data_IF_612587844101
#
_entry.id   IF_612587844101
#
_cell.length_a   1.000
_cell.length_b   1.000
_cell.length_c   1.000
_cell.angle_alpha   90.00
_cell.angle_beta   90.00
_cell.angle_gamma   90.00
#
_symmetry.space_group_name_H-M   'P 1'
#
loop_
_entity.id
_entity.type
_entity.pdbx_description
1 polymer ?
#
# COMPACT_ATOMS: atom_id res chain seq x y z
N UNK A 1 -5.90 -10.79 -14.73
CA UNK A 1 -4.49 -10.35 -14.65
C UNK A 1 -4.94 -9.58 -13.53
N UNK A 2 -4.28 -9.21 -12.28
CA UNK A 2 -4.62 -7.77 -11.50
C UNK A 2 -3.43 -6.78 -11.99
N UNK A 3 -4.33 -5.93 -12.97
CA UNK A 3 -2.87 -5.19 -13.41
C UNK A 3 -2.90 -4.24 -12.12
N UNK A 4 -1.65 -3.88 -12.42
CA UNK A 4 -0.88 -3.31 -11.73
C UNK A 4 -0.97 -1.84 -11.72
N UNK A 5 -1.47 -1.00 -12.32
CA UNK A 5 -1.90 0.08 -12.37
C UNK A 5 -3.38 0.35 -11.53
N UNK A 6 -3.81 -0.44 -10.88
CA UNK A 6 -5.02 -0.37 -9.48
C UNK A 6 -4.23 -0.05 -8.85
N UNK A 7 -3.22 -0.87 -8.03
CA UNK A 7 -2.47 -0.39 -6.49
C UNK A 7 -2.14 1.24 -7.17
N UNK A 8 -1.36 1.39 -8.24
CA UNK A 8 -0.44 2.31 -8.65
C UNK A 8 -1.69 4.17 -8.64
N UNK A 9 -2.75 3.66 -9.24
CA UNK A 9 -3.72 4.57 -9.60
C UNK A 9 -4.18 5.12 -7.69
N UNK A 10 -4.10 4.09 -7.18
CA UNK A 10 -4.72 4.55 -5.46
C UNK A 10 -3.33 5.42 -4.95
N UNK A 11 -2.82 4.80 -4.72
CA UNK A 11 -1.30 5.09 -4.06
C UNK A 11 -1.41 6.90 -4.46
N UNK A 12 -1.26 6.97 -6.05
CA UNK A 12 -1.31 8.23 -6.38
C UNK A 12 -2.44 9.28 -6.10
N UNK A 13 -3.86 8.78 -6.19
CA UNK A 13 -4.97 9.31 -4.64
C UNK A 13 -4.58 9.77 -3.88
N UNK A 14 -4.18 9.31 -3.52
CA UNK A 14 -3.80 9.32 -1.80
C UNK A 14 -2.33 10.28 -1.61
N UNK A 15 -1.89 10.53 -2.51
CA UNK A 15 -0.93 11.01 -2.90
C UNK A 15 -1.19 12.44 -2.91
N UNK A 16 -2.02 12.89 -3.73
CA UNK A 16 -2.38 13.98 -4.20
C UNK A 16 -3.58 14.72 -2.78
N UNK A 17 -4.05 13.73 -2.45
CA UNK A 17 -5.43 14.00 -1.48
C UNK A 17 -4.56 14.54 -0.27
N UNK A 18 -3.62 13.87 0.44
CA UNK A 18 -2.93 13.82 1.73
C UNK A 18 -2.29 14.76 1.89
N UNK A 19 -1.78 15.61 1.10
CA UNK A 19 -0.77 17.33 1.65
C UNK A 19 0.68 16.82 1.71
N UNK A 20 0.71 15.53 2.38
CA UNK A 20 1.87 15.50 3.10
C UNK A 20 3.19 14.71 1.79
N UNK A 21 4.31 15.16 2.00
CA UNK A 21 5.29 14.93 1.26
C UNK A 21 5.04 14.21 -0.28
N UNK A 22 5.20 14.30 -1.27
CA UNK A 22 4.87 13.98 -2.35
C UNK A 22 5.98 12.37 -2.44
N UNK A 23 5.15 11.12 -2.49
CA UNK A 23 5.96 10.02 -3.01
C UNK A 23 5.22 9.11 -1.78
N UNK A 24 4.81 9.29 -0.47
CA UNK A 24 4.50 9.30 1.28
C UNK A 24 3.73 7.18 0.70
N UNK A 25 2.69 8.14 -0.46
CA UNK A 25 1.51 6.92 -0.61
C UNK A 25 1.69 5.97 -1.82
N UNK A 26 2.40 6.77 -2.51
CA UNK A 26 2.89 6.59 -3.92
C UNK A 26 3.44 5.29 -3.92
N UNK A 27 4.81 5.52 -3.15
CA UNK A 27 6.00 4.64 -3.04
C UNK A 27 5.39 3.25 -2.46
N UNK A 28 4.72 3.18 -1.27
CA UNK A 28 4.43 1.88 -0.87
C UNK A 28 3.57 1.02 -1.72
N UNK A 29 2.78 1.58 -2.74
CA UNK A 29 1.87 1.44 -3.42
C UNK A 29 3.07 0.81 -4.79
N UNK A 30 3.68 1.25 -4.86
CA UNK A 30 4.31 0.94 -6.12
C UNK A 30 5.05 -0.11 -5.64
N UNK A 31 5.66 -0.54 -4.27
CA UNK A 31 6.45 -1.33 -3.88
C UNK A 31 5.43 -2.67 -4.10
N UNK A 32 4.12 -2.24 -3.37
CA UNK A 32 3.04 -3.79 -3.38
C UNK A 32 3.08 -4.11 -5.26
N UNK A 33 2.99 -3.32 -5.95
CA UNK A 33 2.79 -3.51 -6.99
C UNK A 33 3.80 -4.20 -7.81
N UNK A 34 5.15 -4.06 -7.41
CA UNK A 34 6.59 -4.68 -8.07
C UNK A 34 6.48 -5.75 -7.84
N UNK A 35 6.40 -5.70 -6.47
CA UNK A 35 6.91 -7.04 -5.92
C UNK A 35 5.43 -8.25 -6.11
N UNK A 36 4.53 -7.77 -5.89
CA UNK A 36 3.16 -8.88 -6.43
C UNK A 36 3.61 -9.12 -7.80
N UNK A 37 3.77 -8.24 -8.92
CA UNK A 37 4.33 -8.87 -9.97
C UNK A 37 5.27 -9.98 -10.38
N UNK A 38 6.57 -9.37 -9.56
CA UNK A 38 7.22 -10.43 -10.11
C UNK A 38 7.83 -11.58 -8.49
N UNK A 39 6.64 -11.67 -7.88
CA UNK A 39 6.43 -13.14 -7.41
C UNK A 39 6.16 -14.64 -7.89
N UNK A 40 7.02 -15.62 -7.89
CA UNK A 40 6.80 -16.62 -9.02
C UNK A 40 5.78 -17.37 -8.74
N UNK A 41 5.21 -17.20 -7.01
CA UNK A 41 4.38 -18.71 -6.56
C UNK A 41 3.27 -18.46 -7.12
N UNK A 42 2.46 -19.74 -7.52
CA UNK A 42 1.42 -20.48 -8.49
C UNK A 42 0.46 -19.98 -7.44
N UNK A 43 0.72 -19.54 -5.66
CA UNK A 43 -0.35 -19.53 -5.18
C UNK A 43 -0.58 -17.90 -5.18
N UNK A 44 -1.65 -17.69 -5.81
CA UNK A 44 -1.79 -16.30 -5.90
C UNK A 44 -2.02 -15.03 -4.57
N UNK A 45 -2.82 -15.93 -3.61
CA UNK A 45 -2.82 -15.42 -2.31
C UNK A 45 -1.46 -14.96 -1.54
N UNK A 46 -0.45 -15.86 -1.66
CA UNK A 46 0.68 -15.39 -0.96
C UNK A 46 1.54 -14.77 -1.37
N UNK A 47 1.53 -14.19 -2.83
CA UNK A 47 2.06 -13.05 -3.98
C UNK A 47 1.49 -11.78 -3.04
N UNK A 48 0.16 -11.64 -2.48
CA UNK A 48 -0.84 -10.78 -2.06
C UNK A 48 0.06 -10.09 -0.65
N UNK A 49 0.01 -11.71 0.03
CA UNK A 49 0.39 -11.37 1.54
C UNK A 49 2.22 -10.78 1.81
N UNK A 50 2.94 -11.53 0.73
CA UNK A 50 4.39 -10.79 0.70
C UNK A 50 4.04 -9.17 0.13
N UNK A 51 3.85 -9.08 -0.70
CA UNK A 51 3.56 -7.78 -1.67
C UNK A 51 3.01 -6.47 -0.44
N UNK A 52 1.80 -6.67 0.19
CA UNK A 52 1.69 -6.59 1.66
C UNK A 52 2.41 -6.11 2.99
N UNK A 53 2.98 -7.12 3.45
CA UNK A 53 4.16 -7.13 3.80
C UNK A 53 5.31 -6.03 3.43
N UNK A 54 5.78 -6.29 2.44
CA UNK A 54 6.87 -5.06 1.65
C UNK A 54 6.19 -3.86 1.64
N UNK A 55 5.17 -3.51 1.15
CA UNK A 55 4.40 -2.30 1.45
C UNK A 55 4.67 -1.75 2.53
N UNK A 56 4.06 -2.44 3.75
CA UNK A 56 3.85 -2.03 5.39
C UNK A 56 5.45 -1.43 5.99
N UNK A 57 6.26 -2.46 5.26
CA UNK A 57 7.46 -2.22 6.04
C UNK A 57 8.14 -0.99 5.39
N UNK A 58 7.94 -1.15 4.24
CA UNK A 58 8.37 0.24 3.05
C UNK A 58 7.72 2.13 4.00
N UNK A 59 6.00 1.72 4.23
CA UNK A 59 5.48 2.85 5.35
C UNK A 59 6.41 2.99 6.47
N UNK A 60 6.16 1.85 7.15
CA UNK A 60 6.68 2.56 8.30
C UNK A 60 7.87 2.92 8.29
N UNK A 61 9.20 2.53 7.54
CA UNK A 61 10.34 3.32 7.54
C UNK A 61 10.13 4.21 6.75
N UNK A 62 9.03 4.77 5.94
CA UNK A 62 9.28 6.02 5.39
C UNK A 62 8.24 6.93 6.74
N UNK A 63 7.44 6.53 7.38
CA UNK A 63 6.83 7.58 8.63
C UNK A 63 7.83 7.66 9.41
N UNK A 64 8.71 6.72 10.04
CA UNK A 64 9.43 7.02 11.17
C UNK A 64 10.86 7.71 10.72
N UNK A 65 12.10 7.56 9.61
CA UNK A 65 12.45 8.25 9.16
C UNK A 65 12.64 9.16 8.37
N UNK A 66 11.42 9.53 7.30
CA UNK A 66 11.31 10.36 6.34
C UNK A 66 10.40 11.60 6.94
N UNK A 67 9.40 11.13 7.26
CA UNK A 67 8.33 12.18 8.18
C UNK A 67 8.53 12.20 9.63
N UNK A 68 9.38 11.43 9.89
CA UNK A 68 9.80 12.08 11.85
C UNK A 68 8.90 11.75 12.74
N UNK A 69 7.81 10.79 12.23
CA UNK A 69 6.82 10.41 13.01
C UNK A 69 6.99 9.51 14.10
N UNK A 70 6.60 9.85 15.38
CA UNK A 70 7.41 8.82 16.42
C UNK A 70 6.33 7.30 16.61
N UNK A 71 6.89 6.56 16.54
CA UNK A 71 5.37 5.05 16.65
C UNK A 71 4.88 4.93 18.07
N UNK A 72 4.84 5.83 18.85
CA UNK A 72 3.72 5.65 20.03
C UNK A 72 2.64 6.98 19.88
N UNK A 73 3.09 7.74 18.66
CA UNK A 73 2.15 8.86 18.52
C UNK A 73 0.58 9.19 18.05
N UNK A 74 -0.10 8.78 18.68
CA UNK A 74 -1.57 9.30 18.04
C UNK A 74 -1.46 9.39 16.30
N UNK A 75 -0.80 10.54 15.81
CA UNK A 75 -0.63 10.54 14.49
C UNK A 75 -0.17 9.37 13.56
N UNK A 76 1.38 8.49 14.00
CA UNK A 76 1.40 7.51 13.76
C UNK A 76 0.46 6.31 13.65
N UNK A 77 -0.06 6.22 14.72
CA UNK A 77 -1.37 4.85 14.88
C UNK A 77 -2.40 5.06 13.90
N UNK A 78 -2.91 6.33 13.95
CA UNK A 78 -4.57 6.96 12.91
C UNK A 78 -3.64 6.66 11.06
N UNK A 79 -2.59 7.04 11.10
CA UNK A 79 -2.18 7.00 9.77
C UNK A 79 -1.85 5.78 9.02
N UNK A 80 -1.13 4.50 10.21
CA UNK A 80 -1.26 3.31 9.66
C UNK A 80 -2.52 2.91 9.63
N UNK A 81 -3.48 2.85 10.90
CA UNK A 81 -4.88 2.20 10.48
C UNK A 81 -5.58 2.83 9.71
N UNK A 82 -5.73 4.04 9.12
CA UNK A 82 -5.92 4.73 7.21
C UNK A 82 -5.37 3.95 6.56
N UNK A 83 -4.18 4.08 6.30
CA UNK A 83 -3.19 2.86 5.06
C UNK A 83 -4.11 1.18 5.58
N UNK A 84 -3.96 0.73 6.28
CA UNK A 84 -4.86 -0.68 6.25
C UNK A 84 -5.98 -0.67 6.06
N UNK A 85 -6.87 0.42 5.97
CA UNK A 85 -8.69 0.76 5.67
C UNK A 85 -8.42 0.68 4.05
N UNK A 86 -7.30 1.65 3.10
CA UNK A 86 -7.23 1.66 2.44
C UNK A 86 -6.92 0.69 1.11
N UNK A 87 -5.74 0.07 1.55
CA UNK A 87 -5.51 -1.10 1.22
C UNK A 87 -6.65 -2.37 1.02
N UNK A 88 -7.52 -2.27 2.79
CA UNK A 88 -8.45 -3.68 2.50
C UNK A 88 -9.45 -3.56 1.45
N UNK A 89 -9.65 -1.73 1.20
CA UNK A 89 -10.52 -1.03 0.35
C UNK A 89 -10.38 -1.39 -1.02
N UNK A 90 -9.23 -1.29 -1.23
CA UNK A 90 -8.16 -1.61 -2.76
C UNK A 90 -8.63 -3.22 -3.07
N UNK A 91 -8.20 -3.54 -2.29
CA UNK A 91 -8.52 -5.85 -2.25
C UNK A 91 -10.18 -5.90 -2.37
N UNK A 92 -10.55 -5.21 -1.54
CA UNK A 92 -12.20 -5.48 -1.54
C UNK A 92 -12.64 -4.95 -2.98
N UNK A 93 -12.16 -3.81 -3.50
CA UNK A 93 -12.88 -3.21 -5.24
C UNK A 93 -11.99 -4.44 -6.07
N UNK A 94 -10.51 -4.58 -5.64
CA UNK A 94 -9.61 -6.21 -6.73
C UNK A 94 -11.03 -7.43 -7.17
N UNK A 95 -11.23 -7.57 -5.70
CA UNK A 95 -11.69 -8.99 -5.63
C UNK A 95 -13.60 -9.14 -6.23
N UNK A 96 -14.00 -7.51 -5.92
CA UNK A 96 -15.46 -7.81 -6.64
C UNK A 96 -15.35 -7.46 -7.91
N UNK A 97 -14.40 -6.57 -8.73
CA UNK A 97 -14.04 -6.30 -10.41
C UNK A 97 -13.36 -7.91 -10.80
N UNK A 98 -12.88 -8.49 -10.03
CA UNK A 98 -12.41 -9.90 -10.75
C UNK A 98 -13.51 -11.15 -10.91
N UNK A 99 -14.46 -10.83 -9.67
CA UNK A 99 -15.89 -12.08 -9.81
C UNK A 99 -17.11 -11.48 -10.68
N UNK A 100 -16.50 -10.60 -11.75
CA UNK A 100 -17.62 -10.49 -12.83
C UNK A 100 -16.47 -10.25 -13.97
#
# INVERSE_FOLDING_TARGET
MISIIFPLLIGFVFDILAGIKFGFYFVPALIMSVVFYFLPFIFVWLNIAIAYLAAFVAMIIWSYFLAGMNFSSSRFISHIALYLLIIGVTLYLINVLQKK
#
